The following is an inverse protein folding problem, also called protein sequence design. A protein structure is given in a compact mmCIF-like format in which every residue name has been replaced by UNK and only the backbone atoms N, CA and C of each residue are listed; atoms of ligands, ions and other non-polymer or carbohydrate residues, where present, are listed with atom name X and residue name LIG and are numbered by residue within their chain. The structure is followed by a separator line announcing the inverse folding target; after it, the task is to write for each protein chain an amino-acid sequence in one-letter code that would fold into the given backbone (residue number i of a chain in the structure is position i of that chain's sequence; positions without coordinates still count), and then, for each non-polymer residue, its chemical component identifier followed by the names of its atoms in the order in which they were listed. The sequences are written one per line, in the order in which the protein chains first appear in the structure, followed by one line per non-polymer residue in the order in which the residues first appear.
data_IF_934343216434
#
_entry.id   IF_934343216434
#
_cell.length_a   1.000
_cell.length_b   1.000
_cell.length_c   1.000
_cell.angle_alpha   90.00
_cell.angle_beta   90.00
_cell.angle_gamma   90.00
#
_symmetry.space_group_name_H-M   'P 1'
#
loop_
_entity.id
_entity.type
_entity.pdbx_description
1 polymer ?
#
# COMPACT_ATOMS: atom_id res chain seq x y z
N UNK A 1 8.48 13.55 0.00
CA UNK A 1 7.28 12.82 -0.93
C UNK A 1 6.17 13.19 -0.06
N UNK A 2 5.20 13.27 -1.11
CA UNK A 2 3.62 13.71 -0.79
C UNK A 2 2.82 12.46 -0.81
N UNK A 3 3.56 10.93 -0.38
CA UNK A 3 2.91 10.36 -0.80
C UNK A 3 2.89 9.95 0.85
N UNK A 4 0.97 9.75 1.02
CA UNK A 4 0.51 9.13 2.83
C UNK A 4 0.63 7.76 2.58
N UNK A 5 0.21 6.90 1.87
CA UNK A 5 0.44 5.19 1.51
C UNK A 5 0.57 4.92 0.58
N UNK A 6 1.68 3.79 0.94
CA UNK A 6 2.32 2.75 -0.68
C UNK A 6 1.14 1.67 -0.72
N UNK A 7 0.28 1.15 -1.51
CA UNK A 7 -0.12 0.21 -1.47
C UNK A 7 0.35 -0.46 -2.60
N UNK A 8 0.68 -2.42 -2.28
CA UNK A 8 1.09 -3.22 -2.66
C UNK A 8 1.16 -4.20 -3.15
N UNK A 9 1.15 -4.48 -4.42
CA UNK A 9 0.79 -5.71 -4.63
C UNK A 9 1.76 -6.87 -4.60
N UNK A 10 1.57 -8.13 -5.42
CA UNK A 10 2.54 -9.60 -5.44
C UNK A 10 3.50 -9.22 -5.42
N UNK A 11 4.88 -9.89 -4.98
CA UNK A 11 6.26 -9.53 -5.38
C UNK A 11 6.53 -7.98 -5.75
N UNK A 12 6.10 -7.02 -4.78
CA UNK A 12 6.90 -5.60 -4.57
C UNK A 12 8.12 -5.31 -4.01
N UNK A 13 9.03 -5.27 -4.86
CA UNK A 13 10.45 -5.35 -5.03
C UNK A 13 10.46 -4.21 -3.37
N UNK A 14 12.10 -4.99 -2.90
CA UNK A 14 12.57 -4.47 -2.04
C UNK A 14 13.30 -3.18 -1.69
N UNK A 15 13.48 -2.70 -2.74
CA UNK A 15 13.67 -0.94 -2.89
C UNK A 15 12.77 -0.16 -2.75
N UNK A 16 11.42 -0.21 -3.15
CA UNK A 16 10.08 0.14 -2.96
C UNK A 16 10.07 0.80 -1.74
N UNK A 17 9.51 -0.66 -0.73
CA UNK A 17 9.59 -1.17 0.62
C UNK A 17 10.84 -0.13 1.77
N UNK A 18 11.95 -0.19 1.43
CA UNK A 18 13.10 0.65 1.62
C UNK A 18 12.79 2.40 1.35
N UNK A 19 12.47 2.51 0.72
CA UNK A 19 12.05 4.29 0.18
C UNK A 19 11.55 4.69 1.15
N UNK A 20 9.73 3.51 1.37
CA UNK A 20 9.02 4.20 1.72
C UNK A 20 9.05 4.25 3.64
N UNK A 21 9.91 3.39 3.81
CA UNK A 21 9.96 3.34 5.29
C UNK A 21 11.00 4.42 5.49
N UNK A 22 11.72 4.62 5.13
CA UNK A 22 12.97 6.02 4.99
C UNK A 22 12.16 7.44 4.55
N UNK A 23 11.00 7.00 4.24
CA UNK A 23 10.44 8.42 4.12
C UNK A 23 9.28 8.21 4.97
N UNK A 24 8.70 7.39 6.20
CA UNK A 24 8.19 7.44 6.67
C UNK A 24 6.27 7.16 6.19
N UNK A 25 6.07 7.02 5.11
CA UNK A 25 5.47 6.57 3.99
C UNK A 25 4.63 5.13 4.49
N UNK A 26 3.53 5.12 5.15
CA UNK A 26 2.53 3.80 5.45
C UNK A 26 2.36 2.89 4.10
N UNK A 27 2.71 1.63 4.24
CA UNK A 27 2.29 0.40 3.17
C UNK A 27 1.27 -0.36 3.38
N UNK A 28 0.54 -0.60 2.71
CA UNK A 28 -0.44 -1.45 3.27
C UNK A 28 -0.44 -2.56 1.89
N UNK A 29 -0.84 -3.63 1.92
CA UNK A 29 -1.23 -5.01 0.77
C UNK A 29 -2.50 -4.34 0.41
N UNK A 30 -2.30 -4.73 -1.23
CA UNK A 30 -3.32 -4.67 -2.06
C UNK A 30 -4.41 -5.01 -1.70
N UNK A 31 -4.69 -6.46 -1.36
CA UNK A 31 -5.56 -7.54 -0.65
C UNK A 31 -6.48 -6.81 0.59
N UNK A 32 -5.60 -5.95 1.44
CA UNK A 32 -6.94 -5.44 1.98
C UNK A 32 -7.32 -4.27 1.70
N UNK A 33 -7.07 -3.41 0.87
CA UNK A 33 -7.89 -2.22 0.29
C UNK A 33 -8.81 -3.10 -0.61
N UNK A 34 -8.65 -4.03 -1.02
CA UNK A 34 -9.80 -4.73 -2.02
C UNK A 34 -10.88 -5.24 -1.04
N UNK A 35 -10.92 -5.46 0.11
CA UNK A 35 -11.58 -6.57 1.52
C UNK A 35 -12.21 -4.60 1.78
N UNK A 36 -11.80 -3.73 1.65
CA UNK A 36 -12.40 -2.57 2.33
C UNK A 36 -13.08 -1.82 1.17
N UNK A 37 -13.00 -1.59 0.28
CA UNK A 37 -13.74 -1.42 -1.14
C UNK A 37 -15.05 -2.30 -1.46
N UNK A 38 -14.67 -3.45 -1.11
CA UNK A 38 -16.03 -4.79 -1.07
C UNK A 38 -16.53 -4.36 -0.17
N UNK A 39 -16.31 -4.21 1.40
CA UNK A 39 -17.28 -4.01 2.64
C UNK A 39 -17.64 -2.41 2.14
N UNK A 40 -17.35 -1.77 2.09
CA UNK A 40 -18.03 -0.10 1.05
C UNK A 40 -18.75 -0.29 0.11
N UNK A 41 -19.14 -1.42 -0.35
CA UNK A 41 -19.95 -1.79 -1.53
C UNK A 41 -19.54 -1.12 -2.93
N UNK A 42 -17.95 -0.62 -2.93
CA UNK A 42 -17.70 -0.27 -4.40
C UNK A 42 -17.10 -1.14 -5.71
N UNK A 43 -16.61 -2.41 -4.81
CA UNK A 43 -16.22 -3.40 -5.54
C UNK A 43 -16.95 -4.71 -5.59
#
# INVERSE_FOLDING_TARGET
ANTDLLITGAEVGASKLAKADKLGVETADQGVIWQQLIDAGIA
#
